data_IF_518774057819
#
_entry.id   IF_518774057819
#
_cell.length_a   1.000
_cell.length_b   1.000
_cell.length_c   1.000
_cell.angle_alpha   90.00
_cell.angle_beta   90.00
_cell.angle_gamma   90.00
#
_symmetry.space_group_name_H-M   'P 1'
#
loop_
_entity.id
_entity.type
_entity.pdbx_description
1 polymer ?
#
# COMPACT_ATOMS: atom_id res chain seq x y z
N UNK A 1 -19.49 5.41 5.01
CA UNK A 1 -18.88 4.92 5.54
C UNK A 1 -17.43 5.48 5.58
N UNK A 2 -16.60 5.67 6.59
CA UNK A 2 -14.98 6.08 6.52
C UNK A 2 -14.34 4.97 6.45
N UNK A 3 -13.47 5.37 5.17
CA UNK A 3 -12.25 4.97 4.46
C UNK A 3 -11.09 4.72 4.94
N UNK A 4 -10.45 3.48 4.86
CA UNK A 4 -9.16 3.90 5.41
C UNK A 4 -8.29 3.23 5.01
N UNK A 5 -6.99 3.78 4.77
CA UNK A 5 -5.98 3.39 3.40
C UNK A 5 -4.46 3.38 4.62
N UNK A 6 -3.82 2.59 4.21
CA UNK A 6 -2.26 2.58 5.42
C UNK A 6 -1.39 2.24 3.63
N UNK A 7 -0.49 3.43 4.03
CA UNK A 7 0.92 2.78 2.88
C UNK A 7 2.14 2.90 3.42
N UNK A 8 2.66 1.70 3.32
CA UNK A 8 4.03 1.68 3.89
C UNK A 8 5.52 1.56 3.01
N UNK A 9 6.34 2.54 3.30
CA UNK A 9 7.22 2.48 2.70
C UNK A 9 8.11 1.79 2.26
N UNK A 10 7.92 0.39 2.98
CA UNK A 10 8.48 -0.40 2.63
C UNK A 10 7.38 -2.05 2.99
N UNK A 11 8.49 -3.20 3.16
CA UNK A 11 8.13 -4.28 3.14
C UNK A 11 7.66 -4.25 4.96
N UNK A 12 7.03 -5.51 5.26
CA UNK A 12 6.74 -5.42 6.84
C UNK A 12 7.54 -5.53 8.09
N UNK A 13 6.98 -5.26 9.08
CA UNK A 13 6.11 -5.39 10.00
C UNK A 13 5.51 -3.60 9.66
N UNK A 14 4.27 -3.85 9.90
CA UNK A 14 3.63 -2.43 10.28
C UNK A 14 3.91 -1.77 11.26
N UNK A 15 4.14 -0.59 11.54
CA UNK A 15 4.31 0.27 12.18
C UNK A 15 3.07 0.28 13.45
N UNK A 16 3.69 0.41 14.83
CA UNK A 16 3.44 -0.55 16.13
C UNK A 16 1.65 0.64 16.43
N UNK A 17 1.53 1.84 16.20
CA UNK A 17 0.60 2.84 16.36
C UNK A 17 -0.43 2.24 15.06
N UNK A 18 -0.08 2.21 14.23
CA UNK A 18 -1.01 1.71 12.83
C UNK A 18 -1.34 0.13 12.50
N UNK A 19 -0.47 -0.72 13.65
CA UNK A 19 -0.84 -2.29 13.54
C UNK A 19 -2.21 -1.75 14.39
N UNK A 20 -2.00 -1.39 15.72
CA UNK A 20 -3.05 -1.41 16.47
C UNK A 20 -4.19 -0.93 16.06
N UNK A 21 -4.40 0.51 15.10
CA UNK A 21 -5.50 1.20 14.90
C UNK A 21 -6.36 0.29 13.34
N UNK A 22 -5.42 -0.31 12.39
CA UNK A 22 -5.58 -1.37 11.57
C UNK A 22 -6.69 -2.71 12.36
N UNK A 23 -6.05 -3.29 13.12
CA UNK A 23 -6.58 -4.71 13.66
C UNK A 23 -8.37 -4.01 14.48
N UNK A 24 -8.43 -2.82 15.09
CA UNK A 24 -9.48 -2.05 15.89
C UNK A 24 -10.12 -2.29 14.91
N UNK A 25 -10.12 -1.33 13.10
CA UNK A 25 -11.33 -1.10 11.90
C UNK A 25 -11.34 -2.48 11.16
N UNK A 26 -10.50 -3.48 11.95
CA UNK A 26 -11.21 -5.01 11.07
C UNK A 26 -12.24 -5.47 11.67
N UNK A 27 -12.09 -4.93 13.09
CA UNK A 27 -13.99 -5.39 13.98
C UNK A 27 -13.98 -6.86 14.29
N UNK A 28 -12.59 -7.59 14.47
CA UNK A 28 -12.32 -9.02 14.64
C UNK A 28 -12.56 -9.70 13.45
N UNK A 29 -12.93 -9.06 11.93
CA UNK A 29 -12.50 -9.47 10.89
C UNK A 29 -11.96 -10.65 10.24
N UNK A 30 -11.81 -11.47 9.38
CA UNK A 30 -11.10 -12.26 8.69
C UNK A 30 -9.79 -11.01 7.83
N UNK A 31 -8.68 -11.29 7.80
CA UNK A 31 -7.76 -10.05 7.06
C UNK A 31 -7.78 -11.23 5.82
N UNK A 32 -8.01 -10.84 4.41
CA UNK A 32 -7.19 -11.27 3.42
C UNK A 32 -5.66 -10.65 2.99
N UNK A 33 -5.13 -11.41 2.80
CA UNK A 33 -3.32 -11.02 2.31
C UNK A 33 -3.27 -10.94 1.00
N UNK A 34 -3.31 -10.33 0.21
CA UNK A 34 -2.85 -10.47 -1.43
C UNK A 34 -1.29 -10.78 -1.59
N UNK A 35 -0.39 -11.02 -2.01
CA UNK A 35 0.73 -11.43 -2.45
C UNK A 35 0.71 -12.44 -3.65
N UNK A 36 2.13 -11.74 -4.86
CA UNK A 36 2.37 -12.53 -5.73
C UNK A 36 2.84 -13.55 -5.47
N UNK A 37 2.86 -15.37 -6.31
CA UNK A 37 3.43 -16.27 -5.70
C UNK A 37 4.38 -16.61 -6.04
N UNK A 38 5.37 -16.70 -5.19
CA UNK A 38 6.97 -17.09 -5.05
C UNK A 38 7.40 -18.47 -4.60
N UNK A 39 7.98 -19.16 -4.52
CA UNK A 39 8.95 -20.08 -3.74
C UNK A 39 8.83 -19.41 -2.61
N UNK A 40 8.90 -20.18 -1.51
CA UNK A 40 9.02 -19.61 -0.18
C UNK A 40 8.11 -18.68 0.64
N UNK A 41 6.93 -17.97 -0.18
CA UNK A 41 6.35 -17.05 0.45
C UNK A 41 5.66 -17.04 1.60
N UNK A 42 5.18 -18.33 1.96
CA UNK A 42 4.66 -18.84 3.49
C UNK A 42 5.27 -18.32 4.68
N UNK A 43 6.68 -18.16 3.91
CA UNK A 43 8.13 -17.80 5.41
C UNK A 43 7.99 -16.53 6.42
N UNK A 44 7.51 -15.44 4.84
CA UNK A 44 7.23 -13.94 5.05
C UNK A 44 6.06 -13.74 5.96
N UNK A 45 4.88 -14.59 5.44
CA UNK A 45 3.69 -14.29 6.48
C UNK A 45 3.56 -13.77 7.55
N UNK A 46 4.39 -14.25 8.58
CA UNK A 46 4.83 -13.59 9.75
C UNK A 46 5.03 -12.59 9.75
N UNK A 47 6.06 -12.24 9.16
CA UNK A 47 6.50 -10.95 9.17
C UNK A 47 5.35 -9.66 9.23
N UNK A 48 4.19 -10.38 8.29
CA UNK A 48 3.06 -9.23 8.38
C UNK A 48 2.23 -9.07 9.19
N UNK A 49 1.72 -10.86 9.96
CA UNK A 49 0.70 -11.25 10.97
C UNK A 49 1.18 -10.90 12.19
N UNK A 50 2.74 -10.99 12.64
CA UNK A 50 2.72 -11.19 14.26
C UNK A 50 2.27 -10.10 14.80
N UNK A 51 3.02 -8.66 14.46
CA UNK A 51 2.43 -7.50 14.86
C UNK A 51 1.06 -7.54 14.97
N UNK A 52 0.39 -8.26 14.13
CA UNK A 52 -1.41 -7.51 13.70
C UNK A 52 -2.04 -8.93 15.05
N UNK A 53 -1.04 -9.71 15.44
CA UNK A 53 -2.05 -11.08 16.71
C UNK A 53 -1.54 -10.11 17.51
N UNK A 54 -0.03 -9.54 17.86
CA UNK A 54 -0.16 -8.95 19.43
C UNK A 54 -1.52 -7.68 19.16
N UNK A 55 -2.38 -7.03 18.39
CA UNK A 55 -3.50 -6.53 19.09
C UNK A 55 -4.38 -7.22 18.66
N UNK A 56 -4.90 -9.22 19.00
CA UNK A 56 -5.96 -9.62 18.81
C UNK A 56 -6.73 -9.72 17.33
N UNK A 57 -5.59 -9.60 16.25
CA UNK A 57 -6.18 -9.99 14.85
C UNK A 57 -5.65 -12.14 14.66
N UNK A 58 -6.60 -12.84 14.69
CA UNK A 58 -6.89 -13.98 14.90
C UNK A 58 -7.04 -14.68 13.89
N UNK A 59 -7.49 -14.75 12.46
CA UNK A 59 -8.17 -14.74 11.43
C UNK A 59 -7.27 -14.45 10.05
N UNK A 60 -6.64 -15.09 9.37
CA UNK A 60 -5.78 -14.74 8.38
C UNK A 60 -6.35 -15.63 7.00
N UNK A 61 -6.23 -14.74 6.05
CA UNK A 61 -6.40 -15.52 4.91
C UNK A 61 -5.06 -15.30 3.50
N UNK A 62 -4.24 -16.07 3.36
CA UNK A 62 -3.58 -15.79 2.41
C UNK A 62 -4.20 -16.56 0.70
N UNK A 63 -3.35 -14.70 0.06
CA UNK A 63 -3.98 -15.47 -1.61
C UNK A 63 -3.09 -15.03 -2.80
N UNK A 64 -2.06 -15.99 -2.43
CA UNK A 64 -0.69 -16.09 -3.64
C UNK A 64 -1.67 -15.77 -5.23
N UNK A 65 -1.09 -14.84 -5.87
CA UNK A 65 -1.55 -14.95 -6.99
C UNK A 65 -0.66 -14.85 -8.39
N UNK A 66 -0.83 -15.49 -9.46
CA UNK A 66 -2.52 -15.79 -9.85
C UNK A 66 -2.33 -17.73 -9.17
N UNK A 67 -2.26 -17.81 -8.32
CA UNK A 67 -2.44 -19.10 -8.02
C UNK A 67 -3.64 -19.33 -7.52
N UNK A 68 -4.35 -18.42 -6.85
CA UNK A 68 -5.66 -18.24 -6.49
C UNK A 68 -6.54 -17.92 -7.59
N UNK A 69 -7.67 -18.78 -7.68
CA UNK A 69 -8.23 -18.49 -8.84
C UNK A 69 -9.30 -16.46 -8.28
N UNK A 70 -9.47 -15.70 -9.59
CA UNK A 70 -10.09 -14.87 -9.16
C UNK A 70 -11.46 -14.84 -8.63
N UNK A 71 -11.98 -15.62 -8.69
CA UNK A 71 -13.72 -16.27 -7.94
C UNK A 71 -13.03 -16.03 -6.46
N UNK A 72 -12.11 -16.96 -6.08
CA UNK A 72 -11.76 -16.99 -4.85
C UNK A 72 -11.59 -15.95 -3.39
N UNK A 73 -10.82 -15.10 -4.81
CA UNK A 73 -10.07 -13.99 -3.77
C UNK A 73 -11.29 -12.80 -3.58
N UNK A 74 -12.01 -12.69 -4.94
CA UNK A 74 -13.15 -11.78 -4.72
C UNK A 74 -14.20 -12.43 -3.44
N UNK A 75 -14.28 -13.41 -3.68
CA UNK A 75 -14.96 -14.25 -2.41
C UNK A 75 -14.78 -13.57 -1.24
N UNK A 76 -13.07 -13.62 -1.04
CA UNK A 76 -12.13 -13.45 0.19
C UNK A 76 -12.71 -11.89 0.78
N UNK A 77 -12.11 -11.41 -0.28
CA UNK A 77 -12.47 -10.03 -0.31
C UNK A 77 -13.21 -9.58 0.12
N UNK A 78 -14.70 -10.01 -0.18
CA UNK A 78 -16.28 -9.53 0.33
C UNK A 78 -16.37 -9.68 1.57
N UNK A 79 -15.97 -10.80 1.58
CA UNK A 79 -15.93 -11.36 3.19
C UNK A 79 -15.14 -10.99 4.42
N UNK A 80 -14.00 -10.36 4.48
CA UNK A 80 -13.40 -10.29 4.93
C UNK A 80 -13.34 -8.68 5.86
N UNK A 81 -12.94 -8.50 7.20
CA UNK A 81 -12.82 -7.21 7.56
C UNK A 81 -11.49 -6.49 7.53
N UNK A 82 -10.22 -7.15 7.05
CA UNK A 82 -9.68 -6.27 6.44
C UNK A 82 -8.73 -6.66 5.49
N UNK A 83 -8.14 -5.79 4.54
CA UNK A 83 -7.50 -6.18 3.67
C UNK A 83 -5.08 -5.71 3.62
N UNK A 84 -4.88 -6.75 3.12
CA UNK A 84 -3.32 -6.37 2.86
C UNK A 84 -2.76 -6.52 1.57
N UNK A 85 -2.02 -5.75 0.80
CA UNK A 85 -1.62 -5.86 -0.40
C UNK A 85 0.26 -6.00 -0.14
N UNK A 86 0.71 -7.03 -0.57
CA UNK A 86 2.08 -7.48 0.05
C UNK A 86 3.02 -6.39 -0.52
N UNK A 87 4.28 -6.22 -0.29
CA UNK A 87 5.45 -5.97 -1.36
C UNK A 87 6.18 -6.90 -2.02
N UNK A 88 6.61 -6.60 -3.23
CA UNK A 88 7.09 -7.50 -4.23
C UNK A 88 7.46 -6.75 -5.83
N UNK A 89 7.26 -7.27 -6.90
CA UNK A 89 7.74 -6.66 -8.19
C UNK A 89 6.57 -6.08 -8.29
N UNK A 90 6.13 -4.72 -8.82
CA UNK A 90 5.29 -3.94 -8.28
C UNK A 90 4.87 -3.85 -9.93
N UNK A 91 5.33 -4.27 -10.83
CA UNK A 91 4.81 -4.33 -12.16
C UNK A 91 3.77 -5.60 -11.86
N UNK A 92 4.11 -6.66 -11.53
CA UNK A 92 3.39 -7.98 -11.00
C UNK A 92 2.16 -7.73 -9.95
N UNK A 93 2.29 -7.05 -9.07
CA UNK A 93 1.32 -6.31 -8.49
C UNK A 93 0.07 -5.97 -9.40
N UNK A 94 0.32 -4.41 -9.98
CA UNK A 94 -0.34 -3.94 -10.79
C UNK A 94 -1.17 -5.14 -11.80
N UNK A 95 -0.62 -5.98 -12.49
CA UNK A 95 -0.70 -6.57 -13.48
C UNK A 95 -1.85 -7.76 -13.15
N UNK A 96 -1.82 -8.16 -11.70
CA UNK A 96 -2.70 -9.43 -11.31
C UNK A 96 -3.80 -8.52 -10.20
N UNK A 97 -3.50 -7.72 -9.97
CA UNK A 97 -4.31 -6.45 -8.76
C UNK A 97 -4.77 -5.36 -9.88
N UNK A 98 -4.65 -4.42 -10.07
CA UNK A 98 -4.84 -3.35 -10.54
C UNK A 98 -5.54 -3.24 -11.51
N UNK A 99 -5.05 -4.32 -12.96
CA UNK A 99 -5.41 -4.08 -14.04
C UNK A 99 -6.63 -5.63 -14.04
N UNK A 100 -7.23 -6.05 -12.87
CA UNK A 100 -7.87 -7.32 -12.85
C UNK A 100 -9.36 -6.40 -12.02
N UNK A 101 -10.18 -7.86 -12.19
CA UNK A 101 -11.38 -7.29 -11.40
C UNK A 101 -11.31 -7.66 -9.67
N UNK A 102 -10.07 -8.08 -9.16
CA UNK A 102 -9.54 -7.92 -7.93
C UNK A 102 -9.40 -6.61 -7.90
N UNK A 103 -8.91 -5.74 -8.64
CA UNK A 103 -8.79 -4.18 -7.70
C UNK A 103 -10.26 -3.44 -8.06
N UNK A 104 -10.81 -4.12 -8.31
CA UNK A 104 -12.58 -3.36 -8.47
C UNK A 104 -13.05 -4.18 -6.77
N UNK A 105 -12.65 -5.42 -6.15
CA UNK A 105 -12.94 -5.93 -5.77
C UNK A 105 -12.31 -5.22 -4.17
N UNK A 106 -11.23 -4.73 -4.33
CA UNK A 106 -10.94 -4.04 -3.23
C UNK A 106 -10.76 -3.08 -2.83
N UNK A 107 -11.12 -2.34 -3.31
CA UNK A 107 -11.86 -0.44 -4.22
C UNK A 107 -13.07 -0.58 -3.57
N UNK A 108 -14.46 -1.99 -3.85
CA UNK A 108 -15.53 -1.74 -3.13
C UNK A 108 -15.71 -2.16 -1.71
N UNK A 109 -14.43 -3.06 -1.16
CA UNK A 109 -14.03 -3.40 0.16
C UNK A 109 -13.78 -1.81 0.76
N UNK A 110 -12.80 -1.29 0.51
CA UNK A 110 -12.26 -0.13 1.17
C UNK A 110 -13.56 1.62 1.07
N UNK A 111 -14.30 1.16 -0.12
CA UNK A 111 -15.97 2.04 0.26
C UNK A 111 -16.65 1.67 1.23
N UNK A 112 -17.10 0.66 1.60
CA UNK A 112 -17.75 -0.18 2.88
C UNK A 112 -16.77 0.05 3.95
N UNK A 113 -15.83 0.61 4.16
CA UNK A 113 -15.22 0.98 5.38
C UNK A 113 -14.25 -0.29 5.65
N UNK A 114 -14.08 -1.32 4.81
CA UNK A 114 -12.64 -2.23 5.28
C UNK A 114 -11.75 -1.34 5.28
N UNK A 115 -10.64 -1.72 6.15
CA UNK A 115 -9.59 -1.07 5.96
C UNK A 115 -8.30 -1.84 4.86
N UNK A 116 -7.66 -1.28 4.38
CA UNK A 116 -6.93 -1.72 3.39
C UNK A 116 -5.51 -1.29 3.83
N UNK A 117 -4.20 -2.30 3.75
CA UNK A 117 -2.97 -1.92 3.87
C UNK A 117 -2.30 -2.10 2.40
N UNK A 118 -1.17 -1.31 1.99
CA UNK A 118 -0.70 -1.59 1.04
C UNK A 118 1.27 -1.30 1.52
N UNK A 119 2.07 -2.74 1.37
CA UNK A 119 3.24 -1.76 1.34
C UNK A 119 4.39 -2.37 0.28
N UNK A 120 5.33 -1.29 -0.04
CA UNK A 120 5.81 -1.00 -1.15
C UNK A 120 5.10 -1.04 -2.56
N UNK A 121 4.78 -2.06 -3.12
CA UNK A 121 4.46 -2.07 -4.46
C UNK A 121 3.18 -2.71 -4.07
N UNK A 122 2.32 -2.88 -2.94
CA UNK A 122 1.07 -2.65 -2.54
C UNK A 122 0.75 -1.16 -2.00
N UNK A 123 1.19 -0.42 -1.95
CA UNK A 123 1.29 0.80 -1.99
C UNK A 123 0.91 1.55 -3.21
N UNK A 124 2.17 1.24 -3.85
CA UNK A 124 1.97 2.29 -5.17
C UNK A 124 1.16 1.61 -6.09
N UNK A 125 0.25 0.47 -6.24
CA UNK A 125 -0.77 0.86 -7.04
C UNK A 125 -2.15 0.51 -6.45
N UNK A 126 -2.37 1.58 -5.02
CA UNK A 126 -3.54 1.43 -4.97
C UNK A 126 -3.60 2.91 -4.76
N UNK A 127 -2.98 4.16 -5.22
CA UNK A 127 -3.70 5.13 -5.60
C UNK A 127 -4.46 5.20 -7.26
N UNK A 128 -4.81 5.99 -7.48
CA UNK A 128 -5.72 6.01 -9.10
C UNK A 128 -4.62 5.82 -10.21
N UNK A 129 -3.44 6.43 -9.69
CA UNK A 129 -2.40 6.19 -10.64
C UNK A 129 -1.09 5.72 -9.97
N UNK A 130 -0.58 4.95 -10.39
CA UNK A 130 0.81 4.12 -9.94
C UNK A 130 2.28 4.53 -10.86
N UNK A 131 2.57 5.09 -10.38
CA UNK A 131 4.55 5.59 -10.57
C UNK A 131 5.41 4.53 -10.33
N UNK A 132 6.06 4.18 -10.90
CA UNK A 132 6.89 3.42 -11.09
C UNK A 132 7.98 3.96 -11.31
N UNK A 133 9.54 4.00 -10.00
CA UNK A 133 10.44 4.40 -10.25
C UNK A 133 11.36 3.69 -11.45
N UNK A 134 12.37 4.09 -12.09
CA UNK A 134 13.86 3.53 -12.93
C UNK A 134 14.37 2.83 -12.08
N UNK A 135 14.50 3.06 -10.58
CA UNK A 135 15.23 2.12 -9.88
C UNK A 135 14.59 0.87 -9.10
N UNK A 136 12.82 0.89 -9.55
CA UNK A 136 11.98 -0.41 -9.36
C UNK A 136 11.86 -1.01 -10.55
N UNK A 137 12.02 -1.31 -11.42
CA UNK A 137 11.78 -2.22 -13.04
C UNK A 137 13.10 -2.34 -13.47
N UNK A 138 12.81 -3.56 -14.10
CA UNK A 138 14.21 -3.90 -14.99
C UNK A 138 14.73 -3.19 -16.15
N UNK A 139 13.82 -2.16 -16.52
CA UNK A 139 13.62 -1.34 -17.67
C UNK A 139 14.35 0.09 -17.34
N UNK A 140 14.94 0.03 -16.15
CA UNK A 140 15.25 1.07 -15.90
C UNK A 140 14.66 2.76 -16.28
N UNK A 141 13.09 2.46 -16.23
CA UNK A 141 12.48 3.58 -17.15
C UNK A 141 11.43 4.03 -15.92
N UNK A 142 11.41 5.80 -16.09
CA UNK A 142 10.13 5.70 -15.14
C UNK A 142 8.71 5.35 -15.97
N UNK A 143 7.85 4.15 -15.28
CA UNK A 143 6.75 4.10 -15.39
C UNK A 143 5.49 5.11 -14.96
N UNK A 144 4.35 5.03 -15.54
CA UNK A 144 3.05 5.54 -15.28
C UNK A 144 2.08 4.63 -16.14
N UNK A 145 1.46 4.20 -15.34
CA UNK A 145 0.52 3.46 -14.97
C UNK A 145 -1.02 3.69 -14.58
N UNK A 146 -2.34 2.68 -14.71
CA UNK A 146 -3.83 3.04 -13.50
C UNK A 146 -3.22 2.31 -12.48
N UNK A 147 -3.55 2.69 -10.97
CA UNK A 147 -3.69 2.11 -10.09
C UNK A 147 -4.93 1.58 -9.10
N UNK A 148 -5.12 1.35 -8.37
CA UNK A 148 -6.38 0.25 -7.97
C UNK A 148 -7.55 1.85 -8.08
N UNK A 149 -7.29 2.66 -7.97
CA UNK A 149 -8.05 3.91 -7.54
C UNK A 149 -8.61 4.29 -6.11
N UNK A 150 -8.21 3.53 -5.38
CA UNK A 150 -8.08 4.25 -3.44
C UNK A 150 -8.16 5.47 -3.51
N UNK A 151 -7.51 6.34 -3.58
CA UNK A 151 -6.81 7.61 -3.12
C UNK A 151 -6.51 8.50 -5.01
N UNK A 152 -6.79 9.14 -4.97
CA UNK A 152 -7.02 10.19 -6.11
C UNK A 152 -6.33 11.74 -5.99
N UNK A 153 -5.61 12.05 -7.14
CA UNK A 153 -4.33 12.65 -7.26
C UNK A 153 -3.45 12.81 -6.53
N UNK A 154 -3.15 11.75 -6.33
CA UNK A 154 -1.75 11.28 -4.81
C UNK A 154 -0.95 10.40 -5.24
N UNK A 155 0.27 10.40 -5.20
CA UNK A 155 1.47 9.82 -5.76
C UNK A 155 2.20 9.62 -4.58
N UNK A 156 3.20 8.09 -5.03
CA UNK A 156 4.25 7.30 -3.31
C UNK A 156 5.15 7.24 -4.12
N UNK A 157 6.16 7.92 -3.78
CA UNK A 157 7.57 7.43 -3.78
C UNK A 157 7.97 6.81 -2.51
N UNK A 158 8.56 5.06 -2.52
CA UNK A 158 8.66 4.31 -1.50
C UNK A 158 10.26 4.13 -1.47
N UNK A 159 10.59 3.64 0.18
CA UNK A 159 12.43 3.58 0.08
C UNK A 159 12.75 4.39 -0.29
N UNK A 160 11.99 5.58 -0.06
CA UNK A 160 12.28 7.15 -0.36
C UNK A 160 13.96 7.51 0.02
N UNK A 161 14.54 7.61 1.20
CA UNK A 161 15.88 7.84 1.91
C UNK A 161 16.46 6.69 1.46
N UNK A 162 15.89 5.84 1.46
CA UNK A 162 17.38 4.31 0.97
C UNK A 162 17.59 3.97 0.02
N UNK A 163 16.74 4.29 -1.22
CA UNK A 163 16.80 4.69 -2.71
C UNK A 163 17.34 6.04 -3.41
N UNK A 164 17.50 6.94 -2.50
CA UNK A 164 17.48 8.28 -2.92
C UNK A 164 16.55 8.54 -4.13
N UNK A 165 15.18 9.12 -3.47
CA UNK A 165 14.31 8.87 -4.60
C UNK A 165 13.90 9.91 -4.87
N UNK A 166 14.78 10.94 -4.14
CA UNK A 166 14.26 12.60 -4.35
C UNK A 166 14.22 12.99 -5.44
N UNK A 167 15.22 13.02 -6.53
CA UNK A 167 14.86 13.33 -7.91
C UNK A 167 13.32 12.77 -9.16
N UNK A 168 13.46 11.48 -8.06
CA UNK A 168 11.94 10.82 -8.61
C UNK A 168 10.52 11.72 -8.24
N UNK A 169 10.38 11.69 -7.13
CA UNK A 169 9.82 12.24 -6.06
C UNK A 169 9.68 14.20 -6.97
N UNK A 170 10.83 15.46 -7.17
CA UNK A 170 10.74 16.15 -7.58
C UNK A 170 10.21 15.72 -9.47
N UNK A 171 10.75 15.05 -10.26
CA UNK A 171 10.03 14.61 -11.53
C UNK A 171 8.55 14.50 -11.32
N UNK A 172 7.78 13.64 -10.51
CA UNK A 172 6.34 13.07 -10.47
C UNK A 172 6.05 14.13 -10.37
N UNK A 173 6.39 15.78 -9.35
CA UNK A 173 5.61 16.46 -8.73
C UNK A 173 5.62 17.59 -10.02
N UNK A 174 6.89 17.60 -10.92
CA UNK A 174 7.09 18.91 -12.36
C UNK A 174 5.64 18.20 -13.03
N UNK A 175 5.79 16.54 -13.53
CA UNK A 175 4.66 16.22 -14.39
C UNK A 175 2.70 16.90 -13.96
N UNK A 176 2.80 16.55 -12.21
CA UNK A 176 1.75 16.39 -11.59
C UNK A 176 1.71 17.44 -10.63
N UNK A 177 1.80 18.93 -11.02
CA UNK A 177 2.35 20.14 -9.91
C UNK A 177 0.69 20.60 -9.17
N UNK A 178 -0.38 20.20 -9.64
CA UNK A 178 -1.17 19.91 -8.03
C UNK A 178 -1.72 18.81 -7.59
N UNK A 179 -0.80 17.36 -7.74
CA UNK A 179 -0.81 16.46 -6.95
C UNK A 179 -0.14 16.49 -5.16
N UNK A 180 -1.12 15.78 -4.34
CA UNK A 180 0.04 15.29 -3.49
C UNK A 180 0.61 14.57 -3.71
N UNK A 181 2.40 14.63 -3.58
CA UNK A 181 2.85 13.53 -4.14
C UNK A 181 4.30 13.40 -2.68
N UNK A 182 4.13 11.96 -2.17
CA UNK A 182 4.73 11.85 -1.09
C UNK A 182 6.05 10.99 -1.25
N UNK A 183 6.71 11.00 -0.60
CA UNK A 183 8.15 10.26 -0.21
C UNK A 183 8.01 9.42 1.27
N UNK A 184 8.14 8.08 1.33
CA UNK A 184 7.73 7.45 2.25
C UNK A 184 9.17 6.40 2.88
N UNK A 185 9.50 6.49 3.92
CA UNK A 185 11.18 5.72 4.01
C UNK A 185 10.70 5.03 4.34
N UNK A 186 11.70 3.45 4.47
CA UNK A 186 11.51 2.27 4.84
C UNK A 186 11.18 2.45 6.72
N UNK A 187 10.63 1.53 7.11
CA UNK A 187 9.97 1.66 8.62
C UNK A 187 9.16 2.65 9.20
N UNK A 188 8.52 3.02 8.01
CA UNK A 188 7.48 4.29 7.78
C UNK A 188 5.40 3.74 7.30
N UNK A 189 4.94 4.20 7.93
CA UNK A 189 3.76 4.05 7.73
C UNK A 189 2.98 5.66 7.53
N UNK A 190 1.89 5.65 6.18
CA UNK A 190 0.68 6.65 6.67
C UNK A 190 -0.46 6.53 6.63
N UNK A 191 -1.23 7.20 7.24
CA UNK A 191 -2.70 6.59 7.25
C UNK A 191 -3.51 7.95 6.25
N UNK A 192 -4.20 7.24 5.56
CA UNK A 192 -5.30 8.10 4.97
C UNK A 192 -6.51 8.29 5.59
N UNK A 193 -7.39 8.52 5.85
CA UNK A 193 -8.85 8.71 6.39
C UNK A 193 -9.40 9.48 5.61
N UNK A 194 -10.83 9.19 4.65
CA UNK A 194 -11.54 9.80 3.31
C UNK A 194 -10.41 10.15 2.05
N UNK A 195 -9.47 9.50 2.39
CA UNK A 195 -8.23 9.85 1.16
C UNK A 195 -7.62 11.33 1.68
N UNK A 196 -7.80 11.60 2.82
CA UNK A 196 -7.03 12.53 3.71
C UNK A 196 -5.46 12.19 3.96
N UNK A 197 -4.58 12.65 4.33
CA UNK A 197 -3.51 12.74 5.39
C UNK A 197 -3.58 12.54 6.73
N UNK A 198 -3.40 11.70 7.25
CA UNK A 198 -3.80 11.90 9.11
C UNK A 198 -3.40 11.76 10.29
N UNK A 199 -2.39 10.70 10.01
CA UNK A 199 -1.46 10.06 10.80
C UNK A 199 -0.07 9.89 9.81
N UNK A 200 1.09 10.24 10.61
CA UNK A 200 2.84 9.35 10.39
C UNK A 200 2.99 8.73 11.21
N UNK A 201 3.86 7.47 10.66
CA UNK A 201 4.80 6.92 11.97
C UNK A 201 5.90 6.20 11.03
N UNK A 202 7.16 6.56 11.80
CA UNK A 202 8.25 5.84 11.67
C UNK A 202 9.38 7.18 11.41
N UNK A 203 10.39 6.94 10.36
CA UNK A 203 11.13 7.57 10.28
C UNK A 203 11.13 8.81 9.18
N UNK A 204 11.00 8.36 8.13
CA UNK A 204 10.82 10.41 7.32
C UNK A 204 9.39 10.02 6.24
N UNK A 205 8.46 10.83 6.45
CA UNK A 205 7.36 11.30 5.42
C UNK A 205 7.94 12.48 4.40
N UNK A 206 8.05 12.88 3.56
CA UNK A 206 8.56 13.67 2.95
C UNK A 206 7.10 14.03 1.66
N UNK A 207 6.99 15.57 1.32
CA UNK A 207 6.17 15.77 0.46
C UNK A 207 6.64 17.36 -0.37
N UNK A 208 6.15 16.89 -1.57
CA UNK A 208 6.27 18.54 -2.53
C UNK A 208 5.30 19.45 -1.82
N UNK A 209 5.91 20.62 -1.72
CA UNK A 209 5.28 21.90 -1.34
C UNK A 209 5.78 22.91 -1.74
N UNK A 210 4.59 23.52 -2.83
CA UNK A 210 5.24 24.66 -3.53
C UNK A 210 6.76 24.53 -4.15
N UNK A 211 6.87 23.08 -4.61
CA UNK A 211 7.88 22.78 -5.58
C UNK A 211 9.25 22.62 -4.79
N UNK A 212 9.52 22.36 -3.64
CA UNK A 212 10.19 21.85 -2.55
C UNK A 212 9.61 20.88 -2.09
N UNK A 213 10.77 19.87 -2.17
CA UNK A 213 10.90 18.37 -1.24
C UNK A 213 10.64 18.50 0.58
N UNK A 214 9.63 18.56 1.51
CA UNK A 214 9.98 18.74 2.35
C UNK A 214 9.32 17.55 3.60
N UNK A 215 10.39 17.54 4.69
CA UNK A 215 9.83 16.08 5.47
C UNK A 215 8.99 17.31 6.77
N UNK A 216 7.93 15.80 6.58
CA UNK A 216 6.78 16.37 7.22
C UNK A 216 6.41 15.94 8.41
N UNK A 217 6.68 14.52 8.77
CA UNK A 217 6.40 14.22 10.11
C UNK A 217 7.93 14.77 10.99
N UNK A 218 7.21 14.51 12.23
CA UNK A 218 8.48 14.59 13.41
C UNK A 218 9.06 13.26 14.05
N UNK A 219 10.25 13.09 13.56
CA UNK A 219 11.08 12.47 14.10
C UNK A 219 11.51 12.44 15.41
#
# INVERSE_FOLDING_TARGET
>A
LARHFYAFGSGPPFTTEMAQQYVEQTKRGMIAILLVDREGWLDYMPDYTDKLKQYGAERFRYLPLPSTTEEQVIKTIKDSGGVIICGGDTSRYAEYIADTIIGAAIKEAYVRGVPVAGFSAGALISPQNCIISSKDNKEQRYVERNGIGLLFNTYFAVHFSEWDEKPHLQAIFAKHPTANVYGIDEKTGVYFHNGILERMEGVGVYQMQDGICRKINNA
#
